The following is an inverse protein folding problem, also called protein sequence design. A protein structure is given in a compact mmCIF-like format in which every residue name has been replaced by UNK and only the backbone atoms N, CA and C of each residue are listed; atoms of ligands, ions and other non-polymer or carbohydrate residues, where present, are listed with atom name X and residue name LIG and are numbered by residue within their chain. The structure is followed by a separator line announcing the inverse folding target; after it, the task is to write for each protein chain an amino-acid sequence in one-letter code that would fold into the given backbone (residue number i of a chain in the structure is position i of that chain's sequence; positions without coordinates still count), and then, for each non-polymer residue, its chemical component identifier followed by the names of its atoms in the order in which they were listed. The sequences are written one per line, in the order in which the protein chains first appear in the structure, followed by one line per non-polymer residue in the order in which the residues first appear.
data_IF_311132749820
#
_entry.id   IF_311132749820
#
_cell.length_a   1.000
_cell.length_b   1.000
_cell.length_c   1.000
_cell.angle_alpha   90.00
_cell.angle_beta   90.00
_cell.angle_gamma   90.00
#
_symmetry.space_group_name_H-M   'P 1'
#
loop_
_entity.id
_entity.type
_entity.pdbx_description
1 polymer ?
#
# COMPACT_ATOMS: atom_id res chain seq x y z
N UNK A 1 25.72 4.40 6.33
CA UNK A 1 24.29 4.29 5.91
C UNK A 1 23.06 4.28 6.49
N UNK A 2 22.80 5.70 6.47
CA UNK A 2 21.61 5.99 7.27
C UNK A 2 20.31 4.71 6.95
N UNK A 3 19.72 3.90 8.26
CA UNK A 3 18.71 3.46 7.86
C UNK A 3 17.17 3.90 7.39
N UNK A 4 17.00 4.89 7.28
CA UNK A 4 15.92 6.01 6.61
C UNK A 4 16.50 5.41 4.84
N UNK A 5 17.50 5.21 4.60
CA UNK A 5 17.09 4.58 2.60
C UNK A 5 16.74 3.23 3.00
N UNK A 6 16.79 2.30 3.41
CA UNK A 6 16.37 1.29 4.11
C UNK A 6 14.68 1.28 4.25
N UNK A 7 14.18 2.35 4.96
CA UNK A 7 12.77 2.43 5.23
C UNK A 7 11.97 3.04 3.90
N UNK A 8 12.69 3.81 3.42
CA UNK A 8 12.09 4.36 2.00
C UNK A 8 11.84 3.41 0.85
N UNK A 9 13.02 2.47 0.67
CA UNK A 9 12.86 1.17 -0.15
C UNK A 9 11.71 0.29 0.05
N UNK A 10 11.84 -0.22 1.73
CA UNK A 10 11.01 -1.08 1.52
C UNK A 10 9.19 -0.53 1.52
N UNK A 11 9.51 0.32 1.68
CA UNK A 11 8.06 1.53 1.61
C UNK A 11 7.56 1.39 -0.11
N UNK A 12 8.85 1.69 -0.21
CA UNK A 12 8.38 1.83 -2.04
C UNK A 12 8.43 0.33 -2.64
N UNK A 13 8.78 -0.72 -2.11
CA UNK A 13 8.45 -2.06 -2.51
C UNK A 13 7.37 -2.11 -1.96
N UNK A 14 6.25 -1.92 -0.61
CA UNK A 14 5.46 -2.30 -0.61
C UNK A 14 4.19 -1.61 -1.08
N UNK A 15 4.56 -0.17 -1.48
CA UNK A 15 4.01 0.50 -2.58
C UNK A 15 3.86 -0.02 -4.09
N UNK A 16 4.75 -0.91 -4.43
CA UNK A 16 4.85 -1.46 -6.06
C UNK A 16 3.98 -2.58 -5.87
N UNK A 17 4.22 -3.11 -5.18
CA UNK A 17 3.42 -4.41 -4.94
C UNK A 17 2.00 -4.15 -4.77
N UNK A 18 1.05 -3.29 -3.39
CA UNK A 18 0.19 -2.55 -3.64
C UNK A 18 -0.63 -2.59 -5.38
N UNK A 19 0.65 -2.31 -6.06
CA UNK A 19 -0.19 -1.55 -7.82
C UNK A 19 -0.33 -2.83 -8.42
N UNK A 20 0.77 -3.78 -8.37
CA UNK A 20 0.59 -4.64 -8.86
C UNK A 20 -0.71 -5.95 -8.48
N UNK A 21 -1.06 -5.79 -7.13
CA UNK A 21 -2.52 -6.38 -6.84
C UNK A 21 -3.69 -5.70 -7.82
N UNK A 22 -3.31 -4.14 -7.85
CA UNK A 22 -4.30 -3.57 -8.62
C UNK A 22 -4.96 -3.10 -9.79
N UNK A 23 -3.60 -4.04 -10.23
CA UNK A 23 -3.92 -3.86 -11.71
C UNK A 23 -5.03 -4.72 -12.38
N UNK A 24 -4.34 -6.70 -11.47
CA UNK A 24 -5.58 -7.63 -12.14
C UNK A 24 -7.13 -7.54 -11.15
N UNK A 25 -7.19 -6.63 -10.53
CA UNK A 25 -8.11 -5.96 -10.12
C UNK A 25 -8.96 -5.06 -10.39
N UNK A 26 -8.35 -4.31 -10.97
CA UNK A 26 -8.43 -3.35 -11.94
C UNK A 26 -9.43 -3.72 -13.26
N UNK A 27 -8.61 -4.89 -13.54
CA UNK A 27 -9.26 -5.44 -15.03
C UNK A 27 -10.63 -6.30 -15.16
N UNK A 28 -10.38 -6.74 -13.73
CA UNK A 28 -11.42 -7.59 -13.42
C UNK A 28 -12.76 -7.14 -12.97
N UNK A 29 -12.66 -5.68 -12.43
CA UNK A 29 -13.57 -4.64 -11.84
C UNK A 29 -15.02 -5.29 -12.37
N UNK A 30 -15.29 -5.54 -13.92
CA UNK A 30 -16.78 -5.81 -14.64
C UNK A 30 -17.18 -7.37 -14.46
N UNK A 31 -16.40 -8.14 -13.62
CA UNK A 31 -16.66 -9.98 -13.24
C UNK A 31 -17.32 -9.90 -11.62
N UNK A 32 -16.07 -9.25 -11.00
CA UNK A 32 -16.52 -9.59 -9.43
C UNK A 32 -17.61 -8.88 -8.70
N UNK A 33 -18.39 -7.47 -9.70
CA UNK A 33 -19.26 -6.83 -8.90
C UNK A 33 -18.74 -6.41 -7.71
N UNK A 34 -20.14 -6.04 -6.66
CA UNK A 34 -19.82 -5.17 -5.73
C UNK A 34 -18.90 -5.87 -4.78
N UNK A 35 -19.05 -7.15 -4.62
CA UNK A 35 -18.36 -7.89 -3.91
C UNK A 35 -16.81 -7.55 -3.59
N UNK A 36 -16.18 -8.00 -4.87
CA UNK A 36 -14.91 -7.34 -5.55
C UNK A 36 -14.35 -5.48 -4.90
N UNK A 37 -15.26 -5.02 -4.92
CA UNK A 37 -15.27 -3.30 -4.71
C UNK A 37 -14.95 -3.86 -3.25
N UNK A 38 -15.81 -4.14 -2.64
CA UNK A 38 -15.72 -4.12 -1.13
C UNK A 38 -14.15 -4.68 -0.57
N UNK A 39 -13.76 -5.85 -1.38
CA UNK A 39 -12.79 -6.10 -0.86
C UNK A 39 -11.38 -5.83 -0.86
N UNK A 40 -11.22 -4.78 -2.24
CA UNK A 40 -10.51 -4.13 -2.50
C UNK A 40 -9.98 -2.53 -1.98
N UNK A 41 -11.61 -2.32 -1.31
CA UNK A 41 -11.62 -1.07 -0.57
C UNK A 41 -10.64 -1.96 0.67
N UNK A 42 -11.31 -2.72 1.90
CA UNK A 42 -10.36 -2.72 2.53
C UNK A 42 -8.86 -3.14 2.55
N UNK A 43 -8.75 -3.92 1.23
CA UNK A 43 -7.36 -3.83 1.05
C UNK A 43 -5.99 -3.03 1.11
N UNK A 44 -6.80 -1.14 0.66
CA UNK A 44 -6.17 -0.31 0.57
C UNK A 44 -6.38 0.22 1.82
N UNK A 45 -7.58 0.05 2.61
CA UNK A 45 -7.89 0.56 3.92
C UNK A 45 -6.63 0.43 4.59
N UNK A 46 -6.66 -1.46 4.66
CA UNK A 46 -5.14 -2.07 5.44
C UNK A 46 -3.66 -1.56 5.39
N UNK A 47 -3.70 -1.37 3.81
CA UNK A 47 -2.23 -0.97 3.84
C UNK A 47 -1.97 0.41 4.05
N UNK A 48 -2.97 0.96 3.55
CA UNK A 48 -2.98 2.64 4.03
C UNK A 48 -2.83 2.96 5.41
N UNK A 49 -3.53 1.89 6.60
CA UNK A 49 -2.99 2.09 7.82
C UNK A 49 -1.85 1.67 8.11
N UNK A 50 -1.12 0.88 7.21
CA UNK A 50 0.10 0.23 7.69
C UNK A 50 1.08 1.62 7.09
N UNK A 51 1.20 2.22 6.26
CA UNK A 51 1.76 3.43 5.58
C UNK A 51 1.78 4.26 6.99
N UNK A 52 0.50 4.95 7.66
CA UNK A 52 0.63 6.14 8.30
C UNK A 52 0.63 5.25 9.80
N UNK A 53 0.86 4.54 10.29
CA UNK A 53 1.62 3.92 11.09
C UNK A 53 3.21 3.77 11.18
N UNK A 54 3.65 3.68 10.14
CA UNK A 54 5.36 3.84 9.38
C UNK A 54 5.86 5.63 9.51
N UNK A 55 4.91 5.85 8.78
CA UNK A 55 4.90 7.41 8.74
C UNK A 55 5.27 8.43 10.35
N UNK A 56 4.05 7.91 11.04
CA UNK A 56 4.04 8.32 12.29
C UNK A 56 5.12 7.42 13.50
N UNK A 57 5.72 6.69 13.23
CA UNK A 57 6.81 5.85 13.42
C UNK A 57 7.95 6.61 13.67
N UNK A 58 7.86 8.15 12.60
CA UNK A 58 9.49 8.86 12.42
C UNK A 58 10.21 8.19 11.04
N UNK A 59 9.73 7.60 10.45
CA UNK A 59 10.89 6.54 9.15
C UNK A 59 10.61 7.84 8.09
N UNK A 60 10.32 9.08 8.43
CA UNK A 60 10.26 10.12 7.51
C UNK A 60 10.24 11.30 7.99
N UNK A 61 10.40 11.74 9.34
CA UNK A 61 11.05 12.51 10.15
C UNK A 61 12.59 12.71 9.69
N UNK A 62 12.41 14.41 8.65
CA UNK A 62 13.63 14.81 8.55
C UNK A 62 13.88 16.11 9.63
N UNK A 63 14.95 15.69 10.82
CA UNK A 63 15.64 16.27 11.45
C UNK A 63 16.97 16.05 11.18
#
# INVERSE_FOLDING_TARGET
FDVKFYLVAILFIIFDLEVAFLFPWAVSLGDVGLFGFWSMMAFLGVLTIGFIYEWKKGALEWD
#
